data_IF_563580048637
#
_entry.id   IF_563580048637
#
_cell.length_a   1.000
_cell.length_b   1.000
_cell.length_c   1.000
_cell.angle_alpha   90.00
_cell.angle_beta   90.00
_cell.angle_gamma   90.00
#
_symmetry.space_group_name_H-M   'P 1'
#
loop_
_entity.id
_entity.type
_entity.pdbx_description
1 polymer ?
#
# COMPACT_ATOMS: atom_id res chain seq x y z
N UNK A 1 -59.43 -11.40 -21.35
CA UNK A 1 -58.25 -11.82 -20.46
C UNK A 1 -57.37 -12.14 -21.80
N UNK A 2 -56.29 -10.84 -22.21
CA UNK A 2 -55.27 -11.31 -22.64
C UNK A 2 -53.76 -10.69 -22.01
N UNK A 3 -52.66 -11.70 -21.07
CA UNK A 3 -51.71 -11.44 -20.88
C UNK A 3 -50.67 -10.80 -21.41
N UNK A 4 -50.66 -9.33 -21.28
CA UNK A 4 -49.28 -9.14 -21.61
C UNK A 4 -48.22 -9.06 -20.66
N UNK A 5 -46.86 -9.94 -21.23
CA UNK A 5 -45.78 -9.16 -20.20
C UNK A 5 -44.78 -8.91 -21.50
N UNK A 6 -44.33 -7.54 -21.26
CA UNK A 6 -43.53 -7.01 -22.42
C UNK A 6 -42.35 -7.37 -21.16
N UNK A 7 -41.23 -8.27 -21.09
CA UNK A 7 -40.48 -7.96 -20.20
C UNK A 7 -39.20 -7.15 -20.96
N UNK A 8 -38.79 -6.20 -20.13
CA UNK A 8 -37.62 -5.43 -20.69
C UNK A 8 -36.84 -5.91 -19.91
N UNK A 9 -35.60 -6.70 -20.67
CA UNK A 9 -34.36 -7.16 -19.99
C UNK A 9 -33.69 -6.04 -20.82
N UNK A 10 -33.36 -5.04 -20.50
CA UNK A 10 -32.24 -4.23 -20.52
C UNK A 10 -31.30 -4.29 -18.88
N UNK A 11 -30.36 -5.75 -19.20
CA UNK A 11 -29.27 -5.86 -18.56
C UNK A 11 -28.09 -5.35 -19.22
N UNK A 12 -28.14 -4.08 -18.19
CA UNK A 12 -27.16 -2.80 -18.41
C UNK A 12 -25.56 -3.86 -17.73
N UNK A 13 -25.12 -4.46 -18.73
CA UNK A 13 -23.61 -5.01 -18.38
C UNK A 13 -22.71 -3.81 -18.03
N UNK A 14 -22.84 -3.24 -16.78
CA UNK A 14 -21.84 -2.37 -16.28
C UNK A 14 -20.17 -3.30 -16.48
N UNK A 15 -19.62 -3.17 -17.25
CA UNK A 15 -18.64 -3.69 -17.37
C UNK A 15 -17.88 -2.37 -16.10
N UNK A 16 -17.66 -2.70 -14.96
CA UNK A 16 -16.74 -2.28 -13.60
C UNK A 16 -15.20 -2.85 -14.08
N UNK A 17 -14.44 -1.60 -14.70
CA UNK A 17 -13.26 -1.57 -14.77
C UNK A 17 -12.72 -1.76 -13.57
N UNK A 18 -12.21 -2.54 -12.86
CA UNK A 18 -11.63 -2.64 -11.70
C UNK A 18 -10.15 -2.67 -11.96
N UNK A 19 -10.02 -0.63 -12.55
CA UNK A 19 -8.51 0.10 -12.28
C UNK A 19 -7.50 -0.98 -10.89
N UNK A 20 -6.64 -1.81 -11.60
CA UNK A 20 -5.64 -2.34 -11.08
C UNK A 20 -5.08 -0.76 -10.47
N UNK A 21 -5.46 -0.52 -8.98
CA UNK A 21 -4.84 0.58 -8.27
C UNK A 21 -3.36 -0.06 -7.72
N UNK A 22 -2.24 0.38 -8.52
CA UNK A 22 -0.92 0.20 -7.32
C UNK A 22 -0.32 1.30 -6.58
N UNK A 23 -0.02 0.73 -5.58
CA UNK A 23 0.20 1.88 -4.28
C UNK A 23 2.10 1.57 -4.64
N UNK A 24 2.70 3.17 -4.40
CA UNK A 24 4.19 2.73 -4.54
C UNK A 24 4.67 3.93 -3.36
N UNK A 25 5.37 3.44 -2.22
CA UNK A 25 5.79 3.98 -1.60
C UNK A 25 7.96 4.34 -1.59
N UNK A 26 8.26 5.19 -1.61
CA UNK A 26 9.42 5.41 -1.67
C UNK A 26 10.47 6.05 -0.47
N UNK A 27 11.52 5.27 -0.22
CA UNK A 27 11.72 4.93 1.34
C UNK A 27 13.25 5.74 0.84
N UNK A 28 13.80 7.21 1.50
CA UNK A 28 15.15 7.10 1.76
C UNK A 28 15.71 7.02 2.74
N UNK A 29 16.65 6.25 2.73
CA UNK A 29 17.67 6.24 4.05
C UNK A 29 18.22 7.49 4.55
N UNK A 30 19.18 7.85 5.79
CA UNK A 30 20.08 8.79 6.38
C UNK A 30 20.91 9.16 5.07
N UNK A 31 21.43 7.94 4.38
CA UNK A 31 22.80 7.97 3.70
C UNK A 31 21.76 8.82 2.39
N UNK A 32 21.13 8.51 1.91
CA UNK A 32 20.46 9.55 0.23
C UNK A 32 19.75 8.23 -0.27
N UNK A 33 19.99 6.91 0.41
CA UNK A 33 19.80 5.52 -0.52
C UNK A 33 18.44 5.59 -0.57
N UNK A 34 18.11 5.16 -2.05
CA UNK A 34 16.57 4.61 -2.13
C UNK A 34 16.11 3.58 -2.48
N UNK A 35 15.01 3.41 -1.48
CA UNK A 35 14.13 1.52 -1.76
C UNK A 35 12.72 2.01 -1.77
N UNK A 36 12.09 1.15 -3.36
CA UNK A 36 10.92 1.49 -3.64
C UNK A 36 9.93 0.28 -2.90
N UNK A 37 9.09 0.61 -2.69
CA UNK A 37 8.02 -0.75 -2.07
C UNK A 37 6.71 -0.41 -2.78
N UNK A 38 6.58 -1.82 -3.44
CA UNK A 38 5.25 -1.67 -4.71
C UNK A 38 4.44 -2.77 -4.04
N UNK A 39 2.60 -2.73 -4.20
CA UNK A 39 1.90 -3.41 -3.83
C UNK A 39 0.89 -3.03 -5.02
N UNK A 40 0.96 -4.47 -6.01
CA UNK A 40 0.28 -4.04 -7.36
C UNK A 40 -1.13 -5.33 -7.18
N UNK A 41 -2.10 -5.01 -7.41
CA UNK A 41 -3.66 -5.68 -7.14
C UNK A 41 -4.89 -5.51 -6.57
N UNK A 42 -5.35 -5.55 -6.87
CA UNK A 42 -7.01 -4.89 -5.79
C UNK A 42 -7.21 -5.94 -4.85
N UNK A 43 -7.49 -5.49 -3.49
CA UNK A 43 -7.79 -5.93 -2.23
C UNK A 43 -5.87 -6.53 -1.55
N UNK A 44 -4.89 -6.44 -1.78
CA UNK A 44 -3.66 -6.81 -0.54
C UNK A 44 -3.32 -5.24 0.36
N UNK A 45 -2.70 -5.44 1.46
CA UNK A 45 -2.41 -4.55 2.00
C UNK A 45 -1.40 -5.16 2.68
N UNK A 46 0.04 -4.99 2.56
CA UNK A 46 1.38 -5.60 2.66
C UNK A 46 2.12 -4.97 3.44
N UNK A 47 2.55 -5.92 4.48
CA UNK A 47 3.32 -5.38 5.53
C UNK A 47 5.07 -5.53 5.05
N UNK A 48 5.84 -4.15 5.16
CA UNK A 48 7.18 -3.88 5.48
C UNK A 48 7.98 -3.67 6.61
N UNK A 49 8.32 -4.42 7.01
CA UNK A 49 9.62 -3.97 7.92
C UNK A 49 11.04 -3.32 8.15
N UNK A 50 10.72 -2.14 8.53
CA UNK A 50 11.70 -1.25 8.49
C UNK A 50 12.84 -0.95 9.38
N UNK A 51 12.79 -1.85 10.34
CA UNK A 51 13.19 -1.63 11.93
C UNK A 51 15.03 -1.37 11.90
N UNK A 52 15.51 -2.72 10.42
CA UNK A 52 16.79 -2.44 10.61
C UNK A 52 17.11 -1.15 9.62
N UNK A 53 16.07 -0.32 8.93
CA UNK A 53 16.43 0.66 7.67
C UNK A 53 16.68 2.37 8.19
N UNK A 54 17.73 2.78 8.54
CA UNK A 54 17.88 4.32 8.76
C UNK A 54 17.37 4.99 7.97
N UNK A 55 15.71 4.67 7.94
CA UNK A 55 14.92 5.45 7.16
C UNK A 55 14.67 7.32 7.33
N UNK A 56 15.09 8.03 6.47
CA UNK A 56 15.09 9.30 6.88
C UNK A 56 13.53 9.79 6.78
N UNK A 57 13.50 9.39 5.27
CA UNK A 57 12.14 9.97 4.42
C UNK A 57 11.06 8.91 4.13
N UNK A 58 9.91 9.10 4.41
CA UNK A 58 9.07 7.92 3.72
C UNK A 58 8.23 9.11 2.42
N UNK A 59 7.81 8.87 1.47
CA UNK A 59 6.92 9.69 0.26
C UNK A 59 5.91 8.49 0.14
N UNK A 60 4.68 8.67 -0.04
CA UNK A 60 3.36 8.08 -0.95
C UNK A 60 3.74 8.83 -2.19
N UNK A 61 3.97 8.30 -3.33
CA UNK A 61 3.53 8.07 -4.93
C UNK A 61 2.53 7.71 -5.19
N UNK A 62 1.46 8.41 -6.25
CA UNK A 62 0.16 7.67 -7.13
C UNK A 62 -0.11 6.84 -6.55
N UNK A 63 -1.51 6.94 -5.73
CA UNK A 63 -2.24 5.69 -5.89
C UNK A 63 -3.22 6.30 -4.47
N UNK A 64 -4.84 5.76 -5.05
CA UNK A 64 -5.40 6.15 -4.16
C UNK A 64 -5.19 4.57 -2.69
N UNK A 65 -3.43 4.60 -2.45
CA UNK A 65 -3.54 3.36 -1.04
C UNK A 65 -2.56 4.67 -0.37
N UNK A 66 -3.51 4.66 0.84
CA UNK A 66 -2.73 4.81 2.20
C UNK A 66 -1.75 4.26 2.76
N UNK A 67 -0.83 4.67 3.05
CA UNK A 67 0.35 4.09 3.83
C UNK A 67 -0.16 4.03 5.02
N UNK A 68 0.10 3.15 6.03
CA UNK A 68 0.42 3.43 7.48
C UNK A 68 1.40 2.87 7.92
N UNK A 69 1.87 3.84 8.81
CA UNK A 69 3.25 3.62 9.44
C UNK A 69 2.87 3.44 10.92
N UNK A 70 4.00 2.40 11.27
CA UNK A 70 3.52 1.96 12.55
C UNK A 70 5.18 2.06 13.64
N UNK A 71 5.23 2.12 14.61
CA UNK A 71 6.29 2.25 16.00
C UNK A 71 6.34 0.58 15.87
N UNK A 72 5.47 -0.28 15.65
CA UNK A 72 5.91 -2.00 15.63
C UNK A 72 6.86 -2.52 14.55
N UNK A 73 7.47 -3.44 14.41
CA UNK A 73 7.51 -4.27 13.78
C UNK A 73 7.31 -5.21 12.70
N UNK A 74 5.72 -5.28 12.77
CA UNK A 74 5.16 -6.30 12.23
C UNK A 74 3.46 -5.95 11.53
N UNK A 75 3.10 -4.35 11.30
CA UNK A 75 2.30 -3.74 11.45
C UNK A 75 1.14 -3.95 12.13
N UNK A 76 1.02 -4.33 13.48
CA UNK A 76 0.21 -4.27 14.13
C UNK A 76 0.30 -2.78 15.47
N UNK A 77 -0.61 -3.09 16.18
CA UNK A 77 -1.23 -1.59 17.07
C UNK A 77 -1.59 -0.32 16.32
N UNK A 78 -1.07 0.74 16.86
CA UNK A 78 -1.35 2.05 16.86
C UNK A 78 -0.40 2.50 15.25
N UNK A 79 -1.86 3.44 14.55
CA UNK A 79 -0.04 3.90 13.32
C UNK A 79 -0.73 5.10 12.71
N UNK A 80 0.18 5.99 12.55
CA UNK A 80 -0.37 7.18 11.61
C UNK A 80 -0.55 6.87 9.74
N UNK A 81 -1.40 7.60 9.75
CA UNK A 81 -1.93 7.79 8.24
C UNK A 81 -0.95 8.49 6.86
N UNK A 82 -0.25 8.13 6.19
CA UNK A 82 0.60 8.97 5.12
C UNK A 82 -0.35 8.85 3.72
N UNK A 83 -1.16 10.01 3.72
CA UNK A 83 -1.98 10.06 2.55
C UNK A 83 -1.21 10.73 1.42
N UNK A 84 -2.04 10.26 -0.25
CA UNK A 84 -1.84 10.36 -1.06
C UNK A 84 -0.72 11.44 -1.35
N UNK A 85 0.40 11.50 -2.27
CA UNK A 85 1.36 12.54 -2.46
C UNK A 85 2.28 12.83 -1.17
N UNK A 86 2.17 12.54 0.24
CA UNK A 86 2.17 12.81 1.41
C UNK A 86 4.05 12.48 1.54
N UNK A 87 4.21 13.30 2.47
CA UNK A 87 5.68 13.01 2.48
C UNK A 87 5.87 13.06 4.68
N UNK A 88 6.83 12.54 4.90
CA UNK A 88 7.30 12.35 5.77
C UNK A 88 8.46 12.53 6.21
N UNK A 89 9.46 13.31 7.04
CA UNK A 89 10.82 13.43 7.37
C UNK A 89 11.22 12.92 8.84
N UNK A 90 12.32 12.92 9.08
CA UNK A 90 12.68 12.24 10.27
C UNK A 90 12.02 10.99 10.60
N UNK A 91 12.01 10.13 9.23
CA UNK A 91 10.97 9.04 9.63
C UNK A 91 11.62 7.89 10.23
N UNK A 92 12.72 8.12 11.44
CA UNK A 92 13.53 6.95 12.30
C UNK A 92 12.54 6.32 13.24
N UNK A 93 11.89 6.58 13.74
CA UNK A 93 10.60 5.84 14.54
C UNK A 93 9.77 4.76 13.28
N UNK A 94 9.83 5.09 12.62
CA UNK A 94 8.77 4.19 11.32
C UNK A 94 9.67 2.70 11.47
N UNK A 95 9.34 1.50 12.05
CA UNK A 95 9.69 0.28 12.23
C UNK A 95 9.00 -0.75 11.20
N UNK A 96 7.81 -0.02 10.44
CA UNK A 96 7.09 -1.10 9.81
C UNK A 96 6.28 -0.16 9.26
N UNK A 97 6.11 0.02 7.53
CA UNK A 97 4.90 0.55 7.00
C UNK A 97 3.91 -0.54 6.55
N UNK A 98 2.70 0.05 5.93
CA UNK A 98 1.65 -0.81 5.28
C UNK A 98 1.42 -0.40 4.54
N UNK A 99 1.08 -0.77 2.85
CA UNK A 99 0.96 -0.03 1.94
C UNK A 99 -0.53 -1.07 1.10
N UNK A 100 -1.52 -0.40 0.45
CA UNK A 100 -2.96 -0.88 0.28
C UNK A 100 -4.03 -0.67 0.55
N UNK A 101 -4.97 -1.33 0.22
CA UNK A 101 -6.08 -0.86 0.33
C UNK A 101 -7.07 -0.13 1.65
N UNK A 102 -7.86 0.65 2.28
CA UNK A 102 -8.17 1.18 3.17
C UNK A 102 -9.33 -0.12 3.93
N UNK A 103 -9.49 0.30 4.26
CA UNK A 103 -10.17 -1.20 5.58
C UNK A 103 -9.60 -2.45 5.54
N UNK A 104 -8.21 -2.82 4.53
CA UNK A 104 -8.06 -4.50 4.57
C UNK A 104 -6.57 -4.19 5.72
N UNK A 105 -6.75 -5.45 6.59
CA UNK A 105 -5.72 -5.55 7.37
C UNK A 105 -4.47 -5.71 6.81
N UNK A 106 -2.91 -5.29 7.54
CA UNK A 106 -2.08 -5.04 6.77
C UNK A 106 -1.62 -7.09 7.19
N UNK A 107 -1.18 -7.63 5.92
CA UNK A 107 -0.70 -9.49 6.07
C UNK A 107 0.94 -9.15 5.87
N UNK A 108 1.82 -9.91 6.80
CA UNK A 108 2.94 -10.43 7.11
C UNK A 108 3.64 -9.02 8.04
N UNK A 109 4.85 -8.95 8.31
CA UNK A 109 5.87 -8.78 6.83
C UNK A 109 6.60 -10.63 7.78
N UNK A 110 6.91 -11.42 6.76
CA UNK A 110 7.53 -12.98 7.25
C UNK A 110 8.62 -12.51 7.58
N UNK A 111 9.65 -11.43 7.81
CA UNK A 111 10.53 -11.24 8.32
C UNK A 111 11.13 -9.83 8.32
N UNK A 112 12.13 -9.79 8.93
CA UNK A 112 12.72 -8.38 8.77
C UNK A 112 14.21 -7.83 8.39
N UNK A 113 14.15 -7.73 7.05
CA UNK A 113 15.51 -8.40 6.08
C UNK A 113 16.45 -6.01 6.74
N UNK A 114 17.80 -6.90 6.82
CA UNK A 114 18.64 -5.56 7.07
C UNK A 114 18.69 -4.48 5.57
N UNK A 115 17.90 -4.75 4.44
CA UNK A 115 17.80 -4.65 3.53
C UNK A 115 16.94 -4.45 3.08
N UNK A 116 16.23 -3.68 1.91
CA UNK A 116 15.05 -4.37 0.83
C UNK A 116 15.77 -3.84 -0.25
N UNK A 117 16.46 -5.19 -0.89
CA UNK A 117 16.96 -5.43 -2.10
C UNK A 117 15.43 -5.26 -3.33
N UNK A 118 15.19 -4.25 -3.87
CA UNK A 118 14.34 -4.79 -4.91
C UNK A 118 14.65 -5.82 -5.76
N UNK A 119 13.54 -6.96 -6.43
CA UNK A 119 13.62 -7.68 -6.90
C UNK A 119 13.71 -7.16 -8.24
N UNK A 120 15.10 -6.95 -8.93
CA UNK A 120 15.37 -6.56 -10.43
C UNK A 120 16.52 -5.42 -10.42
N UNK A 121 17.12 -5.34 -9.21
CA UNK A 121 18.64 -4.50 -9.39
C UNK A 121 19.59 -5.52 -9.48
N UNK A 122 19.83 -6.40 -10.70
CA UNK A 122 21.23 -6.83 -10.68
C UNK A 122 20.86 -6.67 -12.69
#
# INVERSE_FOLDING_TARGET
>A
MHKTPIFLLLSTLCAQLALASSGLARIYNNDGSLTRVLVAGSQQRVCYCLKNTQTGTIQAFDGENHIRLFTSNDCTGSFGVLEDSGKINNAQWVNSLSLGWPGIPSEGPDGCPNRYAIPGDQ
#
